data_IF_573471884226
#
_entry.id   IF_573471884226
#
_cell.length_a   1.000
_cell.length_b   1.000
_cell.length_c   1.000
_cell.angle_alpha   90.00
_cell.angle_beta   90.00
_cell.angle_gamma   90.00
#
_symmetry.space_group_name_H-M   'P 1'
#
loop_
_entity.id
_entity.type
_entity.pdbx_description
1 polymer ?
#
# COMPACT_ATOMS: atom_id res chain seq x y z
N UNK A 1 -56.25 -12.01 3.77
CA UNK A 1 -56.42 -11.52 4.32
C UNK A 1 -55.23 -11.56 4.71
N UNK A 2 -54.36 -10.44 5.44
CA UNK A 2 -53.87 -9.58 5.79
C UNK A 2 -53.80 -8.28 4.59
N UNK A 3 -55.08 -6.79 5.21
CA UNK A 3 -54.43 -5.97 3.52
C UNK A 3 -53.33 -4.92 4.22
N UNK A 4 -52.84 -4.29 3.33
CA UNK A 4 -51.55 -2.83 3.14
C UNK A 4 -52.64 -2.17 3.71
N UNK A 5 -52.08 -0.81 4.69
CA UNK A 5 -53.11 0.03 4.91
C UNK A 5 -52.33 0.94 3.96
N UNK A 6 -53.62 1.97 3.80
CA UNK A 6 -53.45 2.94 2.50
C UNK A 6 -52.26 3.99 3.26
N UNK A 7 -51.47 4.32 2.54
CA UNK A 7 -50.42 5.60 2.85
C UNK A 7 -50.50 7.18 3.53
N UNK A 8 -51.96 6.98 3.81
CA UNK A 8 -52.10 8.80 4.53
C UNK A 8 -52.02 8.51 5.89
N UNK A 9 -51.84 7.60 6.66
CA UNK A 9 -51.79 7.33 8.11
C UNK A 9 -50.22 8.06 8.64
N UNK A 10 -49.51 7.93 7.69
CA UNK A 10 -48.14 8.18 8.36
C UNK A 10 -47.81 9.92 8.60
N UNK A 11 -47.44 9.84 9.87
CA UNK A 11 -47.10 11.44 10.47
C UNK A 11 -46.06 12.46 9.21
N UNK A 12 -46.68 13.46 9.07
CA UNK A 12 -46.07 14.93 8.61
C UNK A 12 -44.03 15.04 8.68
N UNK A 13 -44.11 14.10 9.98
CA UNK A 13 -42.50 13.93 10.00
C UNK A 13 -41.78 13.16 9.70
N UNK A 14 -42.58 12.32 9.63
CA UNK A 14 -41.92 10.74 9.09
C UNK A 14 -41.33 10.86 7.39
N UNK A 15 -42.46 11.70 6.63
CA UNK A 15 -42.16 11.87 5.23
C UNK A 15 -41.15 12.47 5.03
N UNK A 16 -40.26 13.56 6.07
CA UNK A 16 -39.37 14.07 5.86
C UNK A 16 -37.84 13.19 5.64
N UNK A 17 -38.02 11.86 6.63
CA UNK A 17 -36.87 11.29 7.15
C UNK A 17 -36.61 9.81 5.79
N UNK A 18 -38.09 9.66 4.63
CA UNK A 18 -38.01 8.87 3.23
C UNK A 18 -37.59 9.87 2.59
N UNK A 19 -37.17 11.24 2.20
CA UNK A 19 -36.51 11.65 1.48
C UNK A 19 -35.49 11.03 0.65
N UNK A 20 -35.02 10.21 0.58
CA UNK A 20 -34.11 9.53 -0.96
C UNK A 20 -32.83 10.03 -0.78
N UNK A 21 -31.94 9.30 0.28
CA UNK A 21 -30.61 9.34 0.26
C UNK A 21 -30.45 8.68 -1.50
N UNK A 22 -29.90 10.16 -2.21
CA UNK A 22 -29.07 10.60 -3.33
C UNK A 22 -28.57 9.32 -3.96
N UNK A 23 -28.65 7.99 -4.16
CA UNK A 23 -27.48 7.60 -4.85
C UNK A 23 -26.27 8.51 -4.85
N UNK A 24 -25.20 7.94 -3.36
CA UNK A 24 -24.19 8.93 -3.94
C UNK A 24 -23.79 8.64 -5.34
N UNK A 25 -22.99 9.90 -6.00
CA UNK A 25 -22.10 10.12 -7.39
C UNK A 25 -21.38 8.86 -6.88
N UNK A 26 -21.24 7.90 -7.69
CA UNK A 26 -19.62 7.33 -7.74
C UNK A 26 -18.56 8.07 -7.59
N UNK A 27 -18.04 7.91 -6.27
CA UNK A 27 -16.27 8.14 -6.38
C UNK A 27 -15.48 8.92 -7.46
N UNK A 28 -14.64 9.62 -7.79
CA UNK A 28 -14.00 9.69 -8.89
C UNK A 28 -12.88 9.76 -8.45
N UNK A 29 -12.16 9.06 -7.30
CA UNK A 29 -11.07 8.64 -6.74
C UNK A 29 -10.46 7.55 -7.65
N UNK A 30 -9.24 7.74 -7.31
CA UNK A 30 -8.15 6.98 -8.41
C UNK A 30 -7.05 6.48 -7.28
N UNK A 31 -6.78 5.28 -7.53
CA UNK A 31 -5.81 5.36 -6.46
C UNK A 31 -4.38 4.64 -7.64
N UNK A 32 -3.48 5.49 -7.02
CA UNK A 32 -2.13 4.84 -8.18
C UNK A 32 -0.91 4.51 -7.28
N UNK A 33 -0.47 3.16 -7.64
CA UNK A 33 1.09 3.05 -7.17
C UNK A 33 2.09 3.81 -6.90
N UNK A 34 3.13 4.09 -6.94
CA UNK A 34 4.38 4.93 -6.89
C UNK A 34 5.24 3.79 -7.84
N UNK A 35 5.49 2.94 -6.85
CA UNK A 35 6.93 1.93 -7.62
C UNK A 35 6.95 1.63 -9.12
N UNK A 36 7.21 1.81 -9.80
CA UNK A 36 7.26 0.93 -11.36
C UNK A 36 5.79 0.86 -11.87
N UNK A 37 4.74 2.08 -11.59
CA UNK A 37 3.70 2.68 -12.29
C UNK A 37 4.01 4.08 -12.78
N UNK A 38 4.42 4.73 -11.50
CA UNK A 38 5.06 6.24 -11.56
C UNK A 38 6.15 6.16 -11.70
N UNK A 39 7.24 5.36 -10.98
CA UNK A 39 8.52 5.99 -11.17
C UNK A 39 9.39 4.36 -11.10
N UNK A 40 9.81 4.37 -12.75
CA UNK A 40 11.21 3.54 -12.39
C UNK A 40 11.78 2.56 -11.69
N UNK A 41 10.99 2.24 -10.42
CA UNK A 41 11.89 1.89 -9.00
C UNK A 41 13.13 0.81 -9.67
N UNK A 42 12.17 -0.56 -10.23
CA UNK A 42 13.09 -1.91 -10.61
C UNK A 42 14.34 -1.75 -11.14
N UNK A 43 14.36 -0.46 -12.32
CA UNK A 43 15.49 0.05 -13.02
C UNK A 43 16.27 0.99 -12.46
N UNK A 44 16.07 1.40 -11.38
CA UNK A 44 16.72 2.19 -10.64
C UNK A 44 17.48 1.19 -9.39
N UNK A 45 17.09 0.44 -9.12
CA UNK A 45 17.65 -0.77 -8.20
C UNK A 45 18.46 -1.84 -8.92
N UNK A 46 18.26 -1.93 -10.04
CA UNK A 46 18.83 -3.10 -10.91
C UNK A 46 20.03 -2.17 -11.01
N UNK A 47 20.28 -0.76 -11.77
CA UNK A 47 21.54 -0.10 -12.01
C UNK A 47 21.74 -0.09 -9.80
N UNK A 48 21.39 0.37 -9.53
CA UNK A 48 22.20 0.93 -8.32
C UNK A 48 22.83 -0.81 -7.75
N UNK A 49 22.43 -1.94 -7.60
CA UNK A 49 22.87 -3.38 -7.38
C UNK A 49 23.94 -3.41 -8.08
N UNK A 50 23.80 -3.35 -9.66
CA UNK A 50 25.52 -3.34 -10.39
C UNK A 50 26.30 -3.18 -9.90
N UNK A 51 26.02 -1.94 -10.11
CA UNK A 51 27.11 -0.62 -9.11
C UNK A 51 27.96 -1.04 -7.94
N UNK A 52 26.89 -1.69 -7.19
CA UNK A 52 27.17 -1.60 -5.67
C UNK A 52 27.72 -2.93 -5.03
N UNK A 53 27.34 -3.85 -5.45
CA UNK A 53 27.30 -5.31 -6.22
C UNK A 53 28.26 -6.39 -6.95
N UNK A 54 28.41 -5.30 -7.55
CA UNK A 54 28.88 -5.85 -8.71
C UNK A 54 28.43 -6.86 -9.88
N UNK A 55 27.04 -6.74 -9.56
CA UNK A 55 26.06 -7.92 -10.43
C UNK A 55 25.75 -6.98 -11.64
N UNK A 56 24.95 -8.17 -12.74
CA UNK A 56 24.42 -7.64 -14.21
C UNK A 56 23.39 -7.76 -14.34
N UNK A 57 22.21 -7.37 -13.53
CA UNK A 57 20.98 -7.17 -13.29
C UNK A 57 20.22 -6.69 -14.54
N UNK A 58 19.39 -7.41 -15.19
CA UNK A 58 18.39 -6.46 -16.20
C UNK A 58 16.89 -7.02 -15.61
N UNK A 59 15.99 -5.95 -15.82
CA UNK A 59 14.54 -6.00 -15.48
C UNK A 59 13.64 -7.09 -15.62
N UNK A 60 14.21 -7.87 -16.54
CA UNK A 60 14.17 -9.32 -16.85
C UNK A 60 14.52 -10.18 -15.95
N UNK A 61 15.32 -10.29 -15.00
CA UNK A 61 15.74 -10.91 -13.39
C UNK A 61 14.62 -10.53 -12.74
N UNK A 62 13.93 -9.54 -12.47
CA UNK A 62 12.89 -8.93 -11.55
C UNK A 62 11.75 -10.21 -12.00
N UNK A 63 11.78 -11.76 -11.74
CA UNK A 63 11.03 -12.80 -12.10
C UNK A 63 9.84 -12.61 -11.14
N UNK A 64 9.90 -12.27 -9.86
CA UNK A 64 8.72 -12.31 -8.48
C UNK A 64 8.61 -10.47 -7.85
N UNK A 65 7.99 -10.01 -7.53
CA UNK A 65 7.57 -8.74 -6.39
C UNK A 65 8.76 -9.16 -5.07
N UNK A 66 8.88 -10.49 -4.30
CA UNK A 66 9.75 -10.43 -3.39
C UNK A 66 11.05 -10.73 -4.14
N UNK A 67 11.86 -9.14 -3.58
CA UNK A 67 13.60 -9.58 -4.26
C UNK A 67 13.97 -10.53 -4.11
N UNK A 68 14.12 -11.31 -2.84
CA UNK A 68 14.77 -12.38 -2.08
C UNK A 68 14.51 -13.79 -3.12
N UNK A 69 13.64 -13.65 -4.02
CA UNK A 69 13.35 -14.97 -4.95
C UNK A 69 13.92 -14.44 -6.32
N UNK A 70 14.36 -13.33 -6.21
CA UNK A 70 15.43 -12.76 -7.69
C UNK A 70 16.74 -12.74 -7.80
N UNK A 71 17.23 -13.35 -9.02
CA UNK A 71 18.85 -13.79 -9.13
C UNK A 71 19.32 -12.46 -8.13
N UNK A 72 20.62 -13.00 -7.48
CA UNK A 72 21.66 -12.07 -7.13
C UNK A 72 20.96 -11.01 -5.00
N UNK A 73 20.48 -11.78 -4.83
CA UNK A 73 19.57 -10.97 -3.80
C UNK A 73 19.78 -11.73 -2.49
N UNK A 74 20.03 -12.92 -2.63
CA UNK A 74 20.56 -13.56 -1.54
C UNK A 74 19.23 -14.35 -0.61
N UNK A 75 19.58 -14.31 0.57
CA UNK A 75 18.27 -14.75 1.48
C UNK A 75 17.01 -13.76 1.81
N UNK A 76 16.32 -13.64 2.98
CA UNK A 76 15.36 -12.45 2.87
C UNK A 76 16.14 -11.68 3.81
N UNK A 77 17.32 -11.98 4.53
CA UNK A 77 17.47 -10.87 5.70
C UNK A 77 18.86 -10.98 4.87
N UNK A 78 19.26 -10.80 3.76
CA UNK A 78 20.07 -10.29 2.67
C UNK A 78 19.72 -9.07 1.78
N UNK A 79 18.39 -9.26 1.40
CA UNK A 79 17.53 -8.50 0.27
C UNK A 79 17.06 -7.66 1.57
N UNK A 80 16.07 -8.02 2.67
CA UNK A 80 16.22 -6.62 4.14
C UNK A 80 17.46 -5.40 3.95
N UNK A 81 18.14 -5.86 4.28
CA UNK A 81 19.68 -5.01 4.20
C UNK A 81 19.96 -4.20 3.11
N UNK A 82 19.71 -4.79 1.67
CA UNK A 82 19.79 -4.17 0.44
C UNK A 82 18.86 -3.43 0.32
N UNK A 83 17.53 -3.99 0.68
CA UNK A 83 16.48 -3.03 0.41
C UNK A 83 16.41 -1.64 1.12
N UNK A 84 16.42 -1.68 2.51
CA UNK A 84 17.18 -0.50 3.19
C UNK A 84 17.96 0.33 2.76
N UNK A 85 19.01 -0.17 2.27
CA UNK A 85 20.45 0.46 2.01
C UNK A 85 19.91 1.35 0.56
N UNK A 86 19.27 0.63 -1.00
CA UNK A 86 19.26 1.48 -1.61
C UNK A 86 18.02 2.33 -1.16
N UNK A 87 16.46 2.63 -0.77
CA UNK A 87 16.10 3.27 -0.14
C UNK A 87 16.64 4.40 0.68
N UNK A 88 17.34 4.30 1.44
CA UNK A 88 18.37 5.18 2.10
C UNK A 88 19.25 6.18 1.28
N UNK A 89 20.13 5.04 0.19
CA UNK A 89 20.95 5.80 -0.63
C UNK A 89 20.58 6.34 -2.01
N UNK A 90 19.39 5.81 -2.49
CA UNK A 90 18.92 6.01 -4.08
C UNK A 90 17.77 5.55 -4.47
N UNK A 91 16.47 6.55 -3.13
CA UNK A 91 15.22 6.70 -3.23
C UNK A 91 14.95 7.61 -4.08
N UNK A 92 15.65 9.04 -4.36
CA UNK A 92 15.45 9.66 -5.54
C UNK A 92 15.95 9.32 -7.24
N UNK A 93 16.53 8.28 -7.39
CA UNK A 93 17.43 8.10 -8.23
C UNK A 93 15.92 7.44 -9.35
N UNK A 94 15.31 7.00 -9.44
CA UNK A 94 14.25 6.18 -9.69
C UNK A 94 13.63 7.35 -10.96
N UNK A 95 13.49 7.52 -12.36
CA UNK A 95 12.94 8.62 -13.31
C UNK A 95 11.42 8.22 -13.57
N UNK A 96 10.37 9.27 -14.05
CA UNK A 96 9.35 8.41 -14.19
C UNK A 96 9.15 7.73 -15.70
N UNK A 97 7.99 6.85 -14.92
CA UNK A 97 7.70 5.84 -16.09
C UNK A 97 7.04 6.81 -17.52
N UNK A 98 7.54 6.36 -18.89
CA UNK A 98 7.17 6.75 -19.73
C UNK A 98 5.69 7.13 -20.02
N UNK A 99 4.90 8.18 -20.06
CA UNK A 99 3.44 8.41 -20.30
C UNK A 99 2.59 9.24 -19.06
N UNK A 100 3.61 8.37 -17.78
CA UNK A 100 2.96 8.45 -16.37
C UNK A 100 2.71 10.19 -16.59
N UNK A 101 3.45 10.99 -16.40
CA UNK A 101 2.75 12.23 -16.20
C UNK A 101 1.27 12.89 -17.45
N UNK A 102 1.82 12.41 -18.39
CA UNK A 102 1.10 12.90 -19.37
C UNK A 102 -0.38 11.82 -18.89
N UNK A 103 -0.47 11.08 -18.60
CA UNK A 103 -1.25 10.12 -18.44
C UNK A 103 -2.24 10.89 -16.93
N UNK A 104 -1.59 10.94 -15.80
CA UNK A 104 -1.86 11.29 -14.83
C UNK A 104 -2.84 12.81 -15.26
N UNK A 105 -1.91 14.05 -15.84
CA UNK A 105 -2.41 14.66 -16.20
C UNK A 105 -4.16 14.55 -17.11
N UNK A 106 -3.82 13.26 -17.63
CA UNK A 106 -5.53 13.27 -18.34
C UNK A 106 -6.22 13.05 -17.82
N UNK A 107 -5.91 11.77 -16.63
CA UNK A 107 -7.15 11.39 -15.86
C UNK A 107 -7.41 12.82 -14.71
N UNK A 108 -6.54 13.97 -14.59
CA UNK A 108 -7.30 15.19 -13.51
C UNK A 108 -7.93 16.26 -14.72
N UNK A 109 -7.40 15.96 -16.16
CA UNK A 109 -8.50 16.70 -17.02
C UNK A 109 -9.83 16.04 -17.26
N UNK A 110 -9.98 14.79 -16.95
CA UNK A 110 -11.27 14.14 -16.76
C UNK A 110 -11.86 13.73 -15.60
N UNK A 111 -11.18 14.48 -14.30
CA UNK A 111 -12.57 15.35 -13.36
C UNK A 111 -12.41 14.03 -12.20
N UNK A 112 -10.89 13.77 -12.41
CA UNK A 112 -10.57 12.44 -11.26
C UNK A 112 -9.64 13.25 -10.61
N UNK A 113 -10.36 13.29 -8.87
CA UNK A 113 -9.44 12.60 -7.52
C UNK A 113 -8.29 12.16 -7.65
N UNK A 114 -6.70 12.28 -7.57
CA UNK A 114 -5.80 11.06 -7.73
C UNK A 114 -4.77 11.06 -6.33
N UNK A 115 -4.88 9.87 -6.23
CA UNK A 115 -4.30 9.85 -4.82
C UNK A 115 -3.52 8.41 -4.83
N UNK A 116 -2.19 8.95 -4.46
CA UNK A 116 -0.58 8.13 -4.49
C UNK A 116 -0.89 6.39 -3.60
N UNK A 117 -1.13 5.11 -3.64
CA UNK A 117 -0.94 4.24 -2.68
C UNK A 117 0.25 3.56 -2.44
N UNK A 118 1.09 3.67 -1.91
CA UNK A 118 2.56 3.56 -2.51
C UNK A 118 2.63 1.87 -0.78
N UNK A 119 4.19 0.89 -0.82
CA UNK A 119 4.18 0.26 0.13
C UNK A 119 5.64 0.90 0.63
N UNK A 120 5.71 1.74 0.52
CA UNK A 120 7.14 2.42 1.49
C UNK A 120 6.41 2.81 2.66
N UNK A 121 7.31 2.88 3.23
CA UNK A 121 7.32 3.18 4.95
C UNK A 121 7.21 4.25 5.36
N UNK A 122 6.93 4.44 6.63
CA UNK A 122 6.74 6.42 6.21
C UNK A 122 8.24 7.23 7.00
N UNK A 123 8.94 6.56 7.16
CA UNK A 123 10.37 6.68 7.70
C UNK A 123 10.91 7.12 6.01
N UNK A 124 10.22 7.10 5.50
CA UNK A 124 10.49 7.50 3.49
C UNK A 124 9.47 8.48 2.91
N UNK A 125 8.82 8.87 3.93
CA UNK A 125 7.78 9.61 3.10
C UNK A 125 8.56 11.21 3.14
N UNK A 126 9.58 11.67 4.13
CA UNK A 126 10.15 12.95 3.30
C UNK A 126 10.76 13.29 1.98
N UNK A 127 11.33 12.07 1.62
CA UNK A 127 12.24 12.02 0.28
C UNK A 127 10.79 11.72 -0.56
N UNK A 128 9.79 10.37 -0.01
CA UNK A 128 9.06 10.46 -1.74
C UNK A 128 8.47 11.36 -1.53
N UNK A 129 7.67 12.38 -0.94
CA UNK A 129 6.73 13.30 -1.19
C UNK A 129 8.15 14.94 -2.22
N UNK A 130 9.50 14.52 -1.63
CA UNK A 130 10.41 15.46 -2.65
C UNK A 130 10.54 15.09 -4.15
N UNK A 131 10.21 13.53 -4.06
CA UNK A 131 9.67 13.41 -5.93
C UNK A 131 8.91 13.29 -5.94
N UNK A 132 7.83 12.91 -5.51
CA UNK A 132 6.76 13.42 -5.92
C UNK A 132 6.56 14.68 -6.65
N UNK A 133 6.86 15.71 -5.73
CA UNK A 133 6.48 17.32 -5.82
C UNK A 133 7.81 17.71 -7.32
N UNK A 134 9.05 17.08 -7.46
CA UNK A 134 9.94 17.29 -8.66
C UNK A 134 8.94 16.79 -9.44
N UNK A 135 8.25 15.95 -9.93
CA UNK A 135 8.40 15.14 -11.30
C UNK A 135 6.49 15.27 -11.49
N UNK A 136 5.71 15.71 -10.57
CA UNK A 136 4.20 15.48 -10.75
C UNK A 136 4.04 16.87 -9.87
N UNK A 137 4.03 17.81 -9.84
CA UNK A 137 3.69 19.31 -9.30
C UNK A 137 2.45 19.32 -9.73
N UNK A 138 1.51 19.41 -8.32
CA UNK A 138 0.29 19.94 -8.25
C UNK A 138 -0.55 19.07 -9.14
N UNK A 139 -0.84 17.48 -9.13
CA UNK A 139 -1.53 16.91 -9.78
C UNK A 139 -2.10 15.78 -8.56
N UNK A 140 -1.35 15.46 -7.45
CA UNK A 140 -2.17 14.55 -6.56
C UNK A 140 -2.86 14.81 -5.76
N UNK A 141 -3.66 14.75 -5.04
CA UNK A 141 -4.31 15.10 -3.88
C UNK A 141 -3.97 14.46 -2.45
N UNK A 142 -3.34 13.83 -2.74
CA UNK A 142 -2.65 13.05 -1.12
C UNK A 142 -1.84 12.16 -1.80
N UNK A 143 -0.73 11.27 -0.53
CA UNK A 143 -0.29 10.28 -0.07
C UNK A 143 -0.46 9.67 0.62
N UNK A 144 -0.70 7.80 0.49
CA UNK A 144 -1.17 7.44 1.32
C UNK A 144 0.53 6.32 1.28
N UNK A 145 1.06 6.19 2.73
CA UNK A 145 1.86 5.04 2.58
C UNK A 145 1.02 3.50 3.72
N UNK A 146 1.72 2.92 3.04
CA UNK A 146 0.59 1.19 3.32
C UNK A 146 1.92 0.69 4.12
N UNK A 147 3.21 0.86 4.33
CA UNK A 147 4.39 0.06 4.73
C UNK A 147 4.41 0.95 6.63
N UNK A 148 4.06 -0.21 7.54
CA UNK A 148 4.30 -0.04 9.10
C UNK A 148 3.45 1.24 9.10
N UNK A 149 2.42 1.65 10.00
CA UNK A 149 2.04 2.76 10.96
C UNK A 149 2.71 1.81 12.37
N UNK A 150 3.39 3.13 13.10
CA UNK A 150 3.76 3.60 14.88
C UNK A 150 2.23 4.12 14.95
N UNK A 151 1.61 3.02 15.84
CA UNK A 151 0.22 3.80 16.68
C UNK A 151 0.93 3.70 18.54
N UNK A 152 0.95 4.47 19.13
CA UNK A 152 1.29 4.19 20.37
C UNK A 152 0.09 4.08 20.77
N UNK A 153 0.20 2.61 21.54
CA UNK A 153 -1.54 2.45 22.35
C UNK A 153 -1.28 2.73 23.56
N UNK A 154 -1.79 3.80 23.89
CA UNK A 154 -2.27 4.28 25.54
C UNK A 154 -2.98 3.12 26.10
N UNK A 155 -2.27 2.09 27.12
CA UNK A 155 -3.06 1.42 27.71
C UNK A 155 -3.90 1.77 28.58
N UNK A 156 -5.43 1.69 28.47
CA UNK A 156 -6.38 1.92 29.22
C UNK A 156 -6.06 0.98 30.73
N UNK A 157 -5.44 1.96 31.37
CA UNK A 157 -5.69 1.39 32.38
C UNK A 157 -6.33 0.76 33.51
N UNK A 158 -6.54 -0.70 33.86
CA UNK A 158 -7.36 -1.00 34.39
C UNK A 158 -8.04 -0.70 35.62
N UNK A 159 -9.99 -0.23 36.07
CA UNK A 159 -10.43 0.67 37.13
C UNK A 159 -10.53 -0.83 38.01
N UNK A 160 -9.55 -0.96 39.50
CA UNK A 160 -10.07 -1.69 40.14
C UNK A 160 -10.74 -0.27 41.24
N UNK A 161 -11.68 -0.29 41.56
CA UNK A 161 -12.76 -0.33 42.98
C UNK A 161 -11.64 -0.58 43.97
N UNK A 162 -11.58 0.59 44.61
CA UNK A 162 -11.60 0.12 46.30
C UNK A 162 -11.62 1.96 46.86
N UNK A 163 -12.55 2.12 47.63
CA UNK A 163 -13.44 2.75 48.79
C UNK A 163 -12.19 3.03 50.14
N UNK A 164 -12.68 4.27 50.23
CA UNK A 164 -12.39 4.91 51.67
C UNK A 164 -11.31 5.26 52.54
N UNK A 165 -10.65 6.37 53.00
CA UNK A 165 -10.75 7.19 54.30
C UNK A 165 -9.77 8.17 54.32
N UNK A 166 -10.72 9.23 55.23
CA UNK A 166 -9.70 10.70 55.20
C UNK A 166 -8.46 10.59 56.33
N UNK A 167 -7.74 11.21 56.56
CA UNK A 167 -7.42 12.74 57.40
C UNK A 167 -5.97 13.52 56.82
N UNK A 168 -6.08 14.73 57.20
CA UNK A 168 -5.12 15.72 57.13
C UNK A 168 -4.09 16.35 58.24
N UNK A 169 -3.35 16.68 57.83
CA UNK A 169 -2.22 17.49 58.90
C UNK A 169 -1.04 17.28 59.08
N UNK A 170 0.37 17.90 58.69
CA UNK A 170 1.12 17.79 59.69
C UNK A 170 2.43 18.24 58.84
N UNK A 171 2.82 19.57 58.75
CA UNK A 171 4.40 19.64 58.49
C UNK A 171 5.57 19.18 58.26
N UNK A 172 6.21 19.62 57.00
CA UNK A 172 7.92 19.48 57.05
C UNK A 172 9.12 18.45 57.78
N UNK A 173 9.73 18.19 56.83
CA UNK A 173 11.14 17.83 57.20
C UNK A 173 12.10 17.34 56.26
N UNK A 174 13.09 18.23 56.21
CA UNK A 174 13.88 18.36 55.21
C UNK A 174 15.40 17.24 55.44
N UNK A 175 15.92 16.71 54.15
CA UNK A 175 17.07 15.91 54.00
C UNK A 175 16.77 14.74 53.60
N UNK A 176 17.61 13.80 52.16
CA UNK A 176 18.49 13.49 51.45
C UNK A 176 18.38 12.67 51.08
N UNK A 177 19.34 11.74 50.03
CA UNK A 177 19.62 11.17 49.53
C UNK A 177 18.60 9.52 48.90
N UNK A 178 18.78 9.36 47.76
CA UNK A 178 18.21 8.02 46.91
C UNK A 178 17.74 8.43 45.63
N UNK A 179 18.69 7.45 45.03
CA UNK A 179 18.73 7.24 43.54
C UNK A 179 17.27 6.77 43.34
N UNK A 180 17.09 7.61 42.48
CA UNK A 180 15.98 7.70 41.38
C UNK A 180 15.97 6.21 40.45
N UNK A 181 15.30 5.32 40.42
CA UNK A 181 14.85 4.53 39.55
C UNK A 181 14.85 4.98 37.98
N UNK A 182 14.96 4.46 36.69
CA UNK A 182 14.54 5.02 35.74
C UNK A 182 13.46 3.80 35.41
N UNK A 183 12.15 4.46 35.44
CA UNK A 183 11.05 3.55 35.36
C UNK A 183 10.91 3.49 33.86
N UNK A 184 11.06 2.50 33.53
CA UNK A 184 10.92 1.62 32.05
C UNK A 184 9.76 1.38 31.93
N UNK A 185 9.15 2.55 31.10
CA UNK A 185 7.62 2.49 30.55
C UNK A 185 7.73 1.80 29.39
N UNK A 186 7.87 0.57 29.41
CA UNK A 186 8.08 -0.75 28.38
C UNK A 186 6.36 -0.58 27.50
N UNK A 187 6.03 0.58 26.73
CA UNK A 187 4.99 0.50 25.83
C UNK A 187 5.06 -0.89 24.78
N UNK A 188 4.63 -1.67 24.51
CA UNK A 188 4.51 -2.57 23.47
C UNK A 188 4.26 -1.81 22.16
N UNK A 189 5.14 -1.42 21.21
CA UNK A 189 4.83 -1.03 20.26
C UNK A 189 4.58 -2.06 19.19
N UNK A 190 3.10 -1.86 18.31
CA UNK A 190 3.12 -2.79 17.50
C UNK A 190 2.73 -2.08 16.59
N UNK A 191 3.82 -2.33 15.66
CA UNK A 191 3.68 -2.07 13.63
C UNK A 191 2.26 -2.43 12.90
N UNK A 192 1.49 -1.68 13.06
CA UNK A 192 -0.16 -1.93 12.34
C UNK A 192 0.38 -1.41 10.73
N UNK A 193 0.01 -2.74 10.09
CA UNK A 193 0.41 -2.49 8.55
C UNK A 193 -0.97 -2.54 7.88
N UNK A 194 -1.60 -1.26 7.42
CA UNK A 194 -2.44 -1.31 6.35
C UNK A 194 -2.23 -1.72 4.91
N UNK A 195 -3.10 -2.65 4.49
CA UNK A 195 -3.13 -3.20 3.20
C UNK A 195 -3.55 -1.98 1.87
N UNK A 196 -2.87 -2.60 0.84
CA UNK A 196 -3.72 -1.12 -0.19
C UNK A 196 -5.44 -1.52 -0.55
N UNK A 197 -5.63 -2.47 -0.05
CA UNK A 197 -7.07 -2.93 0.18
C UNK A 197 -7.84 -1.93 1.37
N UNK A 198 -7.40 -1.92 1.94
CA UNK A 198 -7.96 -1.21 3.22
C UNK A 198 -7.86 0.33 2.92
N UNK A 199 -6.81 0.93 2.63
CA UNK A 199 -6.67 2.47 2.28
C UNK A 199 -7.33 2.48 0.95
N UNK A 200 -7.46 2.04 0.02
CA UNK A 200 -8.43 1.82 -1.10
C UNK A 200 -10.26 2.24 -0.79
N UNK A 201 -10.23 1.52 0.10
CA UNK A 201 -11.67 1.16 0.84
C UNK A 201 -11.69 2.89 1.42
N UNK A 202 -10.78 3.19 2.34
CA UNK A 202 -11.01 3.82 3.12
C UNK A 202 -11.26 5.49 2.48
N UNK A 203 -10.69 5.46 1.09
CA UNK A 203 -10.88 6.67 0.31
C UNK A 203 -12.35 6.57 -0.63
N UNK A 204 -12.22 5.40 -0.26
CA UNK A 204 -13.81 5.06 -1.32
C UNK A 204 -13.29 5.10 -2.80
N UNK A 205 -12.57 4.66 -2.84
CA UNK A 205 -11.38 4.24 -4.21
C UNK A 205 -12.05 3.45 -4.89
N UNK A 206 -12.47 3.06 -6.30
CA UNK A 206 -13.18 2.22 -7.09
C UNK A 206 -12.02 1.57 -7.89
N UNK A 207 -11.26 2.06 -8.48
CA UNK A 207 -9.92 1.96 -8.88
C UNK A 207 -8.84 2.18 -8.60
N UNK A 208 -7.73 0.73 -8.54
CA UNK A 208 -6.45 1.13 -8.30
C UNK A 208 -5.52 0.63 -9.67
N UNK A 209 -4.95 1.40 -9.74
CA UNK A 209 -3.68 1.12 -11.04
C UNK A 209 -2.56 0.31 -9.91
N UNK A 210 -1.64 -0.51 -10.15
CA UNK A 210 -0.92 -0.82 -9.68
C UNK A 210 -0.09 -2.22 -10.61
N UNK A 211 1.30 -2.09 -10.34
CA UNK A 211 2.32 -3.24 -10.81
C UNK A 211 2.30 -4.69 -10.12
N UNK A 212 1.87 -4.56 -8.91
CA UNK A 212 2.01 -6.26 -8.25
C UNK A 212 0.55 -7.01 -8.56
N UNK A 213 0.53 -7.94 -9.08
CA UNK A 213 -0.32 -9.05 -9.20
C UNK A 213 -1.11 -9.27 -7.90
N UNK A 214 -0.22 -9.54 -6.68
CA UNK A 214 -0.91 -9.75 -5.59
C UNK A 214 -1.89 -8.99 -4.79
N UNK A 215 -1.24 -7.60 -4.96
CA UNK A 215 -1.89 -6.44 -4.80
C UNK A 215 -3.26 -6.25 -5.01
N UNK A 216 -3.12 -6.37 -7.12
CA UNK A 216 -4.51 -6.30 -7.52
C UNK A 216 -5.21 -7.74 -7.47
N UNK A 217 -4.77 -8.49 -7.30
CA UNK A 217 -5.56 -10.10 -6.82
C UNK A 217 -6.42 -9.57 -5.13
N UNK A 218 -5.33 -9.07 -4.04
CA UNK A 218 -5.73 -9.07 -2.91
C UNK A 218 -7.41 -7.78 -3.06
N UNK A 219 -7.02 -6.49 -3.47
CA UNK A 219 -7.79 -6.06 -4.12
C UNK A 219 -9.18 -6.14 -4.84
N UNK A 220 -8.82 -7.10 -5.89
CA UNK A 220 -10.50 -7.31 -6.32
C UNK A 220 -11.10 -8.40 -5.73
N UNK A 221 -10.34 -9.17 -4.86
CA UNK A 221 -10.99 -9.81 -3.74
C UNK A 221 -11.33 -9.10 -2.62
N UNK A 222 -11.10 -8.20 -2.34
CA UNK A 222 -11.48 -6.97 -1.18
C UNK A 222 -13.26 -6.80 -0.92
N UNK A 223 -13.64 -6.54 0.32
CA UNK A 223 -15.12 -6.29 0.21
C UNK A 223 -15.05 -4.78 0.90
N UNK A 224 -15.73 -4.25 -0.18
CA UNK A 224 -16.32 -4.40 -1.52
C UNK A 224 -15.53 -4.86 -2.61
N UNK A 225 -15.17 -5.33 -3.66
CA UNK A 225 -14.33 -5.54 -4.65
C UNK A 225 -13.68 -4.43 -5.23
N UNK A 226 -13.03 -4.04 -5.48
CA UNK A 226 -12.02 -2.84 -6.33
C UNK A 226 -11.88 -3.42 -7.82
N UNK A 227 -11.84 -2.71 -8.28
CA UNK A 227 -11.59 -2.60 -10.10
C UNK A 227 -9.56 -2.42 -9.39
N UNK A 228 -9.14 -3.27 -10.74
CA UNK A 228 -7.83 -3.14 -10.63
C UNK A 228 -7.12 -2.84 -12.15
N UNK A 229 -6.50 -1.97 -12.10
CA UNK A 229 -5.35 -1.87 -13.37
C UNK A 229 -4.04 -2.72 -13.20
N UNK A 230 -4.03 -4.13 -13.66
CA UNK A 230 -2.38 -4.38 -13.58
C UNK A 230 -1.81 -3.98 -14.55
N UNK A 231 -0.88 -2.42 -13.85
CA UNK A 231 -0.08 -2.24 -14.96
C UNK A 231 1.54 -2.70 -15.40
N UNK A 232 1.82 -2.45 -16.56
CA UNK A 232 2.66 -2.73 -17.36
C UNK A 232 3.26 -4.49 -17.75
N UNK A 233 4.39 -4.65 -18.43
CA UNK A 233 4.46 -6.05 -19.11
C UNK A 233 5.65 -6.76 -18.45
N UNK A 234 5.60 -6.49 -16.68
CA UNK A 234 6.63 -6.74 -16.18
C UNK A 234 7.32 -8.16 -15.63
N UNK A 235 8.03 -8.84 -15.69
CA UNK A 235 8.16 -10.32 -15.78
C UNK A 235 7.93 -10.85 -13.62
N UNK A 236 8.08 -9.99 -13.15
CA UNK A 236 7.26 -9.79 -11.73
C UNK A 236 6.03 -9.72 -11.80
N UNK A 237 5.30 -9.23 -12.48
CA UNK A 237 3.51 -9.63 -12.64
C UNK A 237 3.15 -10.65 -13.62
N UNK A 238 4.17 -11.32 -14.27
CA UNK A 238 3.31 -12.60 -14.66
C UNK A 238 2.82 -13.53 -13.61
N UNK A 239 3.25 -13.81 -12.40
CA UNK A 239 2.99 -14.91 -11.54
C UNK A 239 2.95 -14.40 -10.16
N UNK A 240 1.99 -15.05 -9.12
CA UNK A 240 2.27 -14.22 -7.84
C UNK A 240 3.39 -15.01 -7.06
N UNK A 241 4.27 -13.95 -6.29
CA UNK A 241 5.13 -14.01 -5.38
C UNK A 241 5.21 -14.45 -3.67
N UNK A 242 4.22 -15.82 -4.17
CA UNK A 242 3.83 -16.60 -2.64
C UNK A 242 4.68 -16.60 -2.11
N UNK A 243 4.98 -16.57 -1.14
CA UNK A 243 6.21 -17.26 0.26
C UNK A 243 6.52 -18.49 0.28
N UNK A 244 7.72 -19.02 0.77
CA UNK A 244 8.38 -19.84 0.69
C UNK A 244 8.76 -20.10 2.02
N UNK A 245 8.44 -21.73 2.09
CA UNK A 245 8.19 -22.34 3.23
C UNK A 245 9.53 -21.97 4.27
N UNK A 246 10.56 -21.54 3.76
CA UNK A 246 11.92 -21.26 4.75
C UNK A 246 12.31 -19.72 4.00
N UNK A 247 12.56 -18.57 5.27
CA UNK A 247 13.20 -17.49 5.16
C UNK A 247 14.61 -17.47 4.98
N UNK A 248 15.29 -18.87 5.09
CA UNK A 248 17.15 -19.27 4.75
C UNK A 248 17.07 -19.41 2.50
N UNK A 249 16.05 -19.43 2.55
CA UNK A 249 15.86 -20.11 1.09
C UNK A 249 16.27 -18.92 0.35
N UNK A 250 17.21 -18.70 -1.13
CA UNK A 250 17.25 -17.37 -1.85
C UNK A 250 17.09 -18.41 -3.13
N UNK A 251 17.12 -17.41 -3.72
CA UNK A 251 17.00 -17.94 -5.53
C UNK A 251 17.80 -19.25 -6.27
N UNK A 252 19.59 -18.82 -5.78
CA UNK A 252 20.47 -19.80 -5.85
C UNK A 252 20.03 -21.10 -5.89
N UNK A 253 20.09 -21.05 -4.12
CA UNK A 253 19.24 -21.88 -3.27
C UNK A 253 18.68 -23.11 -3.77
N UNK A 254 17.63 -22.38 -4.24
CA UNK A 254 16.37 -22.95 -4.49
C UNK A 254 16.10 -23.85 -6.24
N UNK A 255 17.33 -22.70 -6.97
CA UNK A 255 17.53 -23.08 -8.51
C UNK A 255 18.57 -24.48 -8.16
N UNK A 256 19.29 -24.43 -7.30
CA UNK A 256 20.19 -25.80 -7.15
C UNK A 256 19.60 -27.19 -6.92
N UNK A 257 18.68 -26.88 -5.63
CA UNK A 257 17.15 -27.80 -5.28
C UNK A 257 16.38 -28.01 -6.37
N UNK A 258 16.10 -27.52 -7.45
CA UNK A 258 15.43 -27.83 -8.37
C UNK A 258 16.16 -28.59 -9.51
N UNK A 259 17.60 -28.78 -9.51
CA UNK A 259 18.35 -29.49 -10.51
C UNK A 259 18.55 -28.77 -11.72
N UNK A 260 18.63 -26.76 -11.29
CA UNK A 260 19.03 -26.35 -12.40
C UNK A 260 17.94 -25.23 -13.40
N UNK A 261 16.39 -26.04 -12.99
CA UNK A 261 15.12 -26.06 -13.57
C UNK A 261 14.62 -25.14 -13.10
N UNK A 262 14.32 -23.56 -14.47
CA UNK A 262 13.89 -22.48 -14.20
C UNK A 262 12.81 -22.78 -13.92
N UNK A 263 12.37 -22.86 -12.91
CA UNK A 263 10.90 -22.96 -12.52
C UNK A 263 9.92 -21.89 -12.66
N UNK A 264 10.03 -20.71 -12.68
CA UNK A 264 9.29 -19.64 -13.13
C UNK A 264 8.71 -19.62 -14.22
N UNK A 265 9.20 -20.13 -14.93
CA UNK A 265 8.68 -20.11 -16.77
C UNK A 265 7.84 -21.08 -16.91
N UNK A 266 7.51 -22.25 -15.96
CA UNK A 266 5.56 -22.60 -16.07
C UNK A 266 4.62 -22.12 -14.77
N UNK A 267 5.31 -21.21 -13.86
CA UNK A 267 4.36 -20.71 -13.24
C UNK A 267 3.68 -19.39 -13.83
N UNK A 268 2.00 -19.29 -13.99
CA UNK A 268 1.62 -18.22 -14.17
C UNK A 268 0.70 -17.51 -13.50
N UNK A 269 -0.03 -16.20 -13.41
CA UNK A 269 -0.69 -16.16 -12.15
C UNK A 269 -1.98 -16.08 -13.33
N UNK A 270 -3.12 -16.31 -12.09
CA UNK A 270 -4.58 -16.43 -12.75
C UNK A 270 -5.45 -15.46 -12.16
N UNK A 271 -5.79 -14.03 -12.69
CA UNK A 271 -5.99 -12.88 -12.44
C UNK A 271 -7.69 -12.66 -12.20
N UNK A 272 -8.11 -12.51 -11.22
CA UNK A 272 -9.39 -12.88 -10.97
C UNK A 272 -10.54 -11.95 -11.68
N UNK A 273 -11.84 -12.10 -11.71
CA UNK A 273 -12.54 -10.87 -12.22
C UNK A 273 -12.51 -9.40 -11.14
N UNK A 274 -12.58 -8.38 -12.29
CA UNK A 274 -12.28 -7.18 -12.02
C UNK A 274 -10.66 -6.84 -11.94
N UNK A 275 -9.54 -7.14 -12.28
CA UNK A 275 -8.23 -7.05 -12.91
C UNK A 275 -8.47 -7.15 -14.43
N UNK A 276 -7.74 -6.19 -14.83
CA UNK A 276 -7.31 -6.22 -16.14
C UNK A 276 -5.81 -5.70 -16.52
N UNK A 277 -5.06 -6.30 -17.30
CA UNK A 277 -4.03 -5.64 -17.66
C UNK A 277 -3.68 -4.40 -18.38
N UNK A 278 -3.08 -4.07 -18.41
CA UNK A 278 -2.79 -2.42 -19.09
C UNK A 278 -1.36 -2.20 -19.09
N UNK A 279 -0.87 -2.52 -20.50
CA UNK A 279 0.79 -2.19 -20.92
C UNK A 279 1.43 -0.69 -20.64
N UNK A 280 1.10 0.10 -20.47
CA UNK A 280 1.27 1.35 -20.40
C UNK A 280 -0.01 2.73 -19.89
N UNK A 281 0.67 3.37 -20.00
CA UNK A 281 -0.39 5.31 -19.99
C UNK A 281 -1.34 4.83 -20.66
N UNK A 282 -1.01 5.04 -21.94
CA UNK A 282 -2.06 5.19 -22.65
C UNK A 282 -3.43 4.44 -22.91
N UNK A 283 -3.00 2.80 -22.64
CA UNK A 283 -3.92 1.37 -22.04
C UNK A 283 -4.75 1.86 -20.73
N UNK A 284 -4.19 2.75 -20.08
CA UNK A 284 -4.94 3.16 -18.98
C UNK A 284 -5.81 4.25 -19.24
N UNK A 285 -5.45 5.62 -19.81
CA UNK A 285 -6.32 6.27 -20.63
C UNK A 285 -7.26 5.69 -21.31
N UNK A 286 -7.37 4.72 -22.11
CA UNK A 286 -8.22 4.00 -23.38
C UNK A 286 -8.86 3.42 -22.25
N UNK A 287 -8.97 2.66 -21.46
CA UNK A 287 -9.34 1.81 -20.34
C UNK A 287 -10.41 2.54 -19.64
N UNK A 288 -9.96 3.74 -18.96
CA UNK A 288 -10.77 4.62 -18.22
C UNK A 288 -11.72 5.52 -19.11
N UNK A 289 -11.55 6.00 -20.39
CA UNK A 289 -12.61 6.53 -21.15
C UNK A 289 -14.02 4.86 -21.32
N UNK A 290 -13.51 4.14 -21.70
CA UNK A 290 -14.63 3.17 -22.23
C UNK A 290 -15.07 2.96 -20.89
N UNK A 291 -14.88 2.45 -19.83
CA UNK A 291 -15.60 2.02 -18.91
C UNK A 291 -16.00 2.81 -17.48
N UNK A 292 -15.67 4.38 -17.75
CA UNK A 292 -16.48 5.13 -16.62
C UNK A 292 -16.77 6.33 -17.25
N UNK A 293 -16.48 6.90 -18.35
CA UNK A 293 -17.47 7.77 -19.15
C UNK A 293 -18.67 7.60 -19.91
N UNK A 294 -18.90 6.47 -19.64
CA UNK A 294 -20.06 5.41 -19.99
C UNK A 294 -21.50 5.05 -19.26
N UNK A 295 -20.98 5.57 -18.14
CA UNK A 295 -22.15 5.76 -17.13
C UNK A 295 -22.88 6.36 -16.43
#
# INVERSE_FOLDING_TARGET
>A
MFGCLPTEMIPRRLRRFMRTRSVAEPSRVIAVDLDDVLAQTNRAVAEWHNETHGTSMTLDDFHYYHYYKNPGWGTKKDTSEKVKEFYRTNIMKPIPVPGALEGVQELRRMGYTLVIVTARHEDEKPMTLDWVNKYFPDIFDDVKFTGAFREEVKEKGSLSDESEKDKEVGVDVRREDGKGMKTSQNGVKKDIKLSKAEVCAALNAPLLIDDSAENAIACARATPPMRVLLFGEYAWNERESKEWASNELSYETKLEMMGGKEWWKEEKVVLPKGVARVKDWDDVIHWVRQHWETR
#
